data_IF_193452496888
#
_entry.id   IF_193452496888
#
_cell.length_a   1.000
_cell.length_b   1.000
_cell.length_c   1.000
_cell.angle_alpha   90.00
_cell.angle_beta   90.00
_cell.angle_gamma   90.00
#
_symmetry.space_group_name_H-M   'P 1'
#
loop_
_entity.id
_entity.type
_entity.pdbx_description
1 polymer ?
#
# COMPACT_ATOMS: atom_id res chain seq x y z
N UNK A 1 19.14 32.14 5.20
CA UNK A 1 18.47 30.97 4.47
C UNK A 1 17.56 30.18 5.10
N UNK A 2 16.39 30.06 4.63
CA UNK A 2 15.71 28.83 5.20
C UNK A 2 16.00 27.40 4.43
N UNK A 3 16.45 26.26 5.38
CA UNK A 3 16.40 25.45 4.97
C UNK A 3 15.54 24.43 5.02
N UNK A 4 15.19 23.34 4.46
CA UNK A 4 13.84 22.15 5.50
C UNK A 4 14.66 20.41 4.76
N UNK A 5 14.31 19.88 6.42
CA UNK A 5 15.62 18.64 5.87
C UNK A 5 14.44 17.97 7.04
N UNK A 6 13.38 17.82 6.80
CA UNK A 6 12.45 16.99 7.16
C UNK A 6 11.50 16.54 6.01
N UNK A 7 12.63 15.64 5.05
CA UNK A 7 11.95 15.01 4.16
C UNK A 7 11.12 13.89 4.23
N UNK A 8 11.53 13.38 5.37
CA UNK A 8 11.20 12.54 6.02
C UNK A 8 9.12 12.38 6.18
N UNK A 9 8.88 13.38 6.49
CA UNK A 9 7.70 14.16 7.30
C UNK A 9 6.82 13.96 5.94
N UNK A 10 7.41 14.95 4.96
CA UNK A 10 6.88 15.29 3.97
C UNK A 10 7.70 16.16 2.48
N UNK A 11 7.78 16.10 2.03
CA UNK A 11 8.39 16.79 -0.13
C UNK A 11 7.97 17.96 -0.27
N UNK A 12 8.56 18.56 -0.92
CA UNK A 12 8.15 20.23 -1.99
C UNK A 12 7.24 19.02 -2.76
N UNK A 13 6.30 19.54 -3.68
CA UNK A 13 5.80 18.97 -5.20
C UNK A 13 6.78 19.61 -6.28
N UNK A 14 7.12 18.52 -7.28
CA UNK A 14 7.79 18.87 -8.21
C UNK A 14 7.12 19.70 -9.02
N UNK A 15 8.29 20.68 -9.56
CA UNK A 15 7.59 21.77 -10.69
C UNK A 15 6.50 20.94 -11.96
N UNK A 16 7.58 19.80 -12.41
CA UNK A 16 7.03 19.36 -13.52
C UNK A 16 5.39 18.69 -12.69
N UNK A 17 5.26 18.36 -11.62
CA UNK A 17 4.22 17.15 -11.28
C UNK A 17 2.81 18.27 -11.10
N UNK A 18 3.15 19.79 -10.90
CA UNK A 18 2.17 21.08 -10.71
C UNK A 18 1.97 21.13 -12.06
N UNK A 19 2.75 21.10 -13.10
CA UNK A 19 2.53 21.36 -14.58
C UNK A 19 1.45 20.02 -15.42
N UNK A 20 2.01 18.85 -14.46
CA UNK A 20 0.77 17.76 -15.13
C UNK A 20 -0.63 17.84 -15.04
N UNK A 21 -0.74 18.33 -13.69
CA UNK A 21 -2.00 18.40 -12.61
C UNK A 21 -2.67 19.64 -13.10
N UNK A 22 -1.98 20.61 -13.55
CA UNK A 22 -2.70 22.35 -13.64
C UNK A 22 -3.76 21.79 -15.43
N UNK A 23 -4.05 21.05 -16.17
CA UNK A 23 -4.95 20.65 -17.32
C UNK A 23 -5.96 20.14 -16.49
N UNK A 24 -6.10 19.41 -15.52
CA UNK A 24 -6.86 18.39 -14.88
C UNK A 24 -7.60 19.71 -14.10
N UNK A 25 -7.07 20.38 -13.39
CA UNK A 25 -7.91 21.07 -12.56
C UNK A 25 -8.72 22.45 -13.42
N UNK A 26 -8.23 22.62 -14.76
CA UNK A 26 -9.08 23.90 -15.17
C UNK A 26 -9.81 23.33 -16.80
N UNK A 27 -9.29 22.61 -17.50
CA UNK A 27 -9.52 22.05 -18.70
C UNK A 27 -10.47 20.49 -18.72
N UNK A 28 -9.61 19.38 -18.01
CA UNK A 28 -10.23 18.29 -17.81
C UNK A 28 -10.78 18.10 -16.73
N UNK A 29 -11.94 18.22 -16.18
CA UNK A 29 -12.46 18.98 -14.76
C UNK A 29 -13.99 17.34 -15.21
N UNK A 30 -13.80 16.62 -16.39
CA UNK A 30 -15.37 15.94 -16.76
C UNK A 30 -15.29 14.46 -15.38
N UNK A 31 -16.35 13.88 -14.92
CA UNK A 31 -16.57 12.74 -14.20
C UNK A 31 -16.11 11.63 -14.72
N UNK A 32 -14.59 11.21 -14.40
CA UNK A 32 -14.64 9.55 -14.88
C UNK A 32 -15.37 8.74 -15.08
N UNK A 33 -16.32 8.38 -14.09
CA UNK A 33 -17.59 8.14 -14.38
C UNK A 33 -18.42 8.27 -15.68
N UNK A 34 -18.24 9.50 -16.24
CA UNK A 34 -19.49 9.73 -17.42
C UNK A 34 -19.22 9.43 -18.29
N UNK A 35 -20.26 8.70 -19.34
CA UNK A 35 -19.81 7.90 -20.70
C UNK A 35 -19.49 9.05 -21.67
N UNK A 36 -19.52 10.38 -21.55
CA UNK A 36 -19.80 11.17 -22.66
C UNK A 36 -17.74 11.55 -22.62
N UNK A 37 -17.22 12.22 -23.46
CA UNK A 37 -16.48 12.86 -23.76
C UNK A 37 -15.34 13.08 -23.12
N UNK A 38 -16.28 14.37 -22.21
CA UNK A 38 -15.26 14.74 -21.12
C UNK A 38 -15.08 13.65 -20.25
N UNK A 39 -15.97 12.84 -19.38
CA UNK A 39 -15.63 12.07 -18.39
C UNK A 39 -14.48 10.63 -19.13
N UNK A 40 -14.87 10.02 -20.61
CA UNK A 40 -14.14 9.49 -21.15
C UNK A 40 -12.55 9.82 -21.18
N UNK A 41 -12.04 11.13 -21.18
CA UNK A 41 -10.95 11.94 -21.54
C UNK A 41 -9.84 11.65 -19.95
N UNK A 42 -10.80 12.03 -18.65
CA UNK A 42 -10.67 12.11 -17.40
C UNK A 42 -10.45 10.63 -16.86
N UNK A 43 -11.12 9.88 -17.32
CA UNK A 43 -11.00 8.24 -17.08
C UNK A 43 -9.72 7.31 -17.85
N UNK A 44 -9.45 7.88 -18.95
CA UNK A 44 -8.07 7.54 -19.79
C UNK A 44 -7.21 8.23 -19.17
N UNK A 45 -6.89 9.43 -18.50
CA UNK A 45 -5.79 9.79 -18.09
C UNK A 45 -5.84 9.06 -16.60
N UNK A 46 -6.28 8.69 -15.83
CA UNK A 46 -6.19 7.91 -14.88
C UNK A 46 -5.58 6.34 -15.09
N UNK A 47 -6.67 5.79 -15.94
CA UNK A 47 -6.22 4.26 -16.69
C UNK A 47 -4.60 4.43 -16.89
N UNK A 48 -4.25 5.35 -18.24
CA UNK A 48 -2.80 6.07 -18.34
C UNK A 48 -1.56 6.01 -17.34
N UNK A 49 -1.90 6.60 -15.98
CA UNK A 49 -1.20 6.86 -14.98
C UNK A 49 -1.36 5.32 -13.73
N UNK A 50 -2.81 4.73 -14.02
CA UNK A 50 -2.39 3.19 -13.08
C UNK A 50 -1.68 2.46 -13.96
N UNK A 51 -1.44 2.29 -15.10
CA UNK A 51 -0.74 1.76 -16.13
C UNK A 51 0.76 1.87 -15.68
N UNK A 52 1.09 3.16 -16.23
CA UNK A 52 2.58 3.58 -15.58
C UNK A 52 3.31 3.35 -14.61
N UNK A 53 2.30 3.30 -13.29
CA UNK A 53 2.75 2.79 -11.75
C UNK A 53 2.80 1.39 -11.98
N UNK A 54 1.65 0.86 -11.95
CA UNK A 54 1.90 -0.73 -12.41
C UNK A 54 3.57 -1.17 -13.47
N UNK A 55 3.56 -0.62 -14.03
CA UNK A 55 4.61 -0.78 -15.16
C UNK A 55 6.24 -0.45 -14.29
N UNK A 56 6.36 0.44 -13.47
CA UNK A 56 7.33 0.70 -12.79
C UNK A 56 7.55 -0.11 -11.40
N UNK A 57 6.43 -0.45 -10.99
CA UNK A 57 6.68 -1.98 -9.84
C UNK A 57 6.52 -3.02 -10.76
N UNK A 58 6.53 -3.33 -11.74
CA UNK A 58 6.05 -5.20 -12.60
C UNK A 58 4.90 -5.48 -12.38
N UNK A 59 4.32 -5.08 -11.73
CA UNK A 59 2.66 -5.19 -11.43
C UNK A 59 1.67 -5.49 -12.58
N UNK A 60 0.24 -5.55 -12.43
CA UNK A 60 -0.71 -5.34 -13.83
C UNK A 60 -1.29 -4.18 -13.20
N UNK A 61 -2.02 -3.47 -14.37
CA UNK A 61 -3.08 -2.37 -13.71
C UNK A 61 -4.06 -2.91 -12.74
N UNK A 62 -4.50 -3.61 -12.85
CA UNK A 62 -6.03 -4.05 -12.11
C UNK A 62 -5.41 -4.19 -10.26
N UNK A 63 -3.72 -4.45 -10.00
CA UNK A 63 -3.28 -4.57 -8.78
C UNK A 63 -3.07 -3.38 -8.13
N UNK A 64 -3.27 -2.12 -8.73
CA UNK A 64 -3.08 -0.92 -8.49
C UNK A 64 -4.14 -0.25 -8.05
N UNK A 65 -4.63 0.01 -6.44
CA UNK A 65 -5.97 0.96 -6.34
C UNK A 65 -5.41 2.23 -5.72
N UNK A 66 -5.94 3.49 -6.17
CA UNK A 66 -5.58 4.48 -5.76
C UNK A 66 -6.77 5.02 -4.39
N UNK A 67 -5.56 5.70 -3.44
CA UNK A 67 -6.13 6.11 -2.47
C UNK A 67 -6.16 7.33 -1.77
N UNK A 68 -6.48 7.71 -0.84
CA UNK A 68 -6.21 9.44 -0.48
C UNK A 68 -4.84 9.84 0.10
N UNK A 69 -3.92 8.19 0.58
CA UNK A 69 -2.39 8.36 1.17
C UNK A 69 -1.87 7.16 1.42
N UNK A 70 -1.27 7.09 2.11
CA UNK A 70 -0.62 5.63 2.94
C UNK A 70 -1.47 5.13 3.97
N UNK A 71 -1.85 6.04 4.79
CA UNK A 71 -3.11 5.75 5.65
C UNK A 71 -4.28 5.07 5.60
N UNK A 72 -5.11 5.60 4.17
CA UNK A 72 -5.95 4.96 3.78
C UNK A 72 -5.80 3.46 3.39
N UNK A 73 -4.13 3.12 2.57
CA UNK A 73 -3.84 2.08 1.85
C UNK A 73 -3.55 0.97 3.07
N UNK A 74 -3.19 1.33 3.84
CA UNK A 74 -2.55 0.51 5.18
C UNK A 74 -3.68 0.40 6.08
N UNK A 75 -4.70 0.81 6.29
CA UNK A 75 -6.21 0.36 6.69
C UNK A 75 -7.06 -0.44 5.48
N UNK A 76 -6.68 -0.07 4.55
CA UNK A 76 -7.11 -0.74 3.62
C UNK A 76 -6.82 -1.79 3.48
N UNK A 77 -5.43 -2.39 3.41
CA UNK A 77 -4.33 -3.62 3.36
C UNK A 77 -5.06 -4.67 4.83
N UNK A 78 -4.61 -3.97 6.22
CA UNK A 78 -5.30 -4.86 7.06
C UNK A 78 -6.57 -4.72 7.50
N UNK A 79 -7.38 -4.35 7.31
CA UNK A 79 -8.77 -4.48 7.42
C UNK A 79 -9.24 -5.27 6.24
N UNK A 80 -8.90 -5.38 4.90
CA UNK A 80 -9.50 -6.34 4.11
C UNK A 80 -8.84 -7.78 3.76
N UNK A 81 -7.60 -7.70 4.96
CA UNK A 81 -6.90 -9.23 5.30
C UNK A 81 -7.67 -10.02 6.31
N UNK A 82 -8.34 -9.02 7.41
CA UNK A 82 -9.12 -9.72 8.43
C UNK A 82 -10.60 -9.68 8.12
N UNK A 83 -11.22 -9.13 6.93
CA UNK A 83 -12.83 -8.89 6.41
C UNK A 83 -12.72 -10.39 5.45
N UNK A 84 -12.01 -10.04 4.66
CA UNK A 84 -11.99 -10.97 3.19
C UNK A 84 -11.23 -12.18 3.28
N UNK A 85 -9.96 -12.30 3.82
CA UNK A 85 -8.73 -13.05 3.72
C UNK A 85 -9.24 -14.21 5.28
N UNK A 86 -9.70 -13.76 5.88
CA UNK A 86 -10.25 -14.32 7.54
C UNK A 86 -8.72 -14.55 7.87
N UNK A 87 -7.93 -13.22 7.80
CA UNK A 87 -7.16 -13.47 8.85
C UNK A 87 -7.24 -13.37 10.60
N UNK A 88 -6.58 -14.19 11.02
CA UNK A 88 -6.97 -14.32 13.02
C UNK A 88 -5.70 -13.59 13.26
N UNK A 89 -4.48 -13.24 12.82
CA UNK A 89 -3.02 -13.03 13.37
C UNK A 89 -2.64 -11.86 12.57
N UNK A 90 -2.04 -10.62 13.38
CA UNK A 90 -1.16 -9.42 12.36
C UNK A 90 0.17 -10.15 13.25
N UNK A 91 1.70 -10.16 12.54
CA UNK A 91 2.93 -10.07 12.96
C UNK A 91 3.27 -8.66 12.43
N UNK A 92 3.47 -7.94 13.41
CA UNK A 92 4.11 -6.92 12.89
C UNK A 92 5.34 -6.11 14.14
N UNK A 93 5.74 -5.24 13.91
CA UNK A 93 6.68 -4.45 15.14
C UNK A 93 5.93 -3.22 15.79
N UNK A 94 6.89 -2.74 16.62
CA UNK A 94 6.61 -1.80 17.78
C UNK A 94 6.94 -0.15 17.12
N UNK A 95 7.95 -0.10 16.25
CA UNK A 95 8.24 0.74 15.10
C UNK A 95 7.41 1.06 13.88
N UNK A 96 6.07 0.52 13.87
CA UNK A 96 5.77 0.40 12.13
C UNK A 96 5.35 2.07 12.47
N UNK A 97 4.80 2.64 11.25
CA UNK A 97 3.63 3.61 11.25
C UNK A 97 2.36 3.79 12.39
N UNK A 98 1.90 4.73 12.30
CA UNK A 98 0.56 4.75 13.50
C UNK A 98 -0.50 4.37 12.67
N UNK A 99 -0.08 4.44 11.72
CA UNK A 99 -1.64 3.75 10.40
C UNK A 99 -1.58 2.05 10.56
N UNK A 100 -0.61 1.86 10.43
CA UNK A 100 -0.17 0.02 10.96
C UNK A 100 -1.03 -0.36 12.17
N UNK A 101 -0.06 0.45 13.50
CA UNK A 101 -0.29 0.03 14.56
C UNK A 101 -1.66 0.68 15.62
N UNK A 102 -1.80 1.54 15.14
CA UNK A 102 -4.01 1.76 15.77
C UNK A 102 -4.81 0.71 14.88
N UNK A 103 -4.58 0.64 13.56
CA UNK A 103 -5.13 -0.12 13.40
C UNK A 103 -5.22 -1.40 13.15
N UNK A 104 -4.19 -2.09 13.54
CA UNK A 104 -3.94 -3.36 14.17
C UNK A 104 -4.71 -3.65 15.71
N UNK A 105 -4.45 -2.38 16.39
CA UNK A 105 -5.42 -2.28 17.62
C UNK A 105 -6.70 -2.79 17.86
N UNK A 106 -7.25 -1.61 16.36
CA UNK A 106 -8.89 -1.83 16.62
C UNK A 106 -8.82 -3.13 15.99
N UNK A 107 -8.31 -3.62 15.08
CA UNK A 107 -9.12 -5.14 14.59
C UNK A 107 -8.48 -5.77 15.70
N UNK A 108 -7.92 -5.76 16.46
CA UNK A 108 -7.27 -7.03 17.81
C UNK A 108 -9.15 -6.46 18.60
N UNK A 109 -9.30 -5.14 18.93
CA UNK A 109 -10.13 -5.26 20.38
C UNK A 109 -11.55 -4.92 19.34
N UNK A 110 -11.86 -4.76 18.05
CA UNK A 110 -13.12 -5.11 17.51
C UNK A 110 -13.52 -6.63 17.36
N UNK A 111 -12.34 -7.28 16.46
CA UNK A 111 -12.61 -8.57 15.74
C UNK A 111 -11.55 -9.72 16.01
N UNK A 112 -11.23 -9.10 17.80
CA UNK A 112 -10.37 -10.52 18.44
C UNK A 112 -8.87 -10.75 17.64
N UNK A 113 -8.37 -10.15 16.66
CA UNK A 113 -7.55 -10.35 15.92
C UNK A 113 -5.93 -10.53 16.84
N UNK A 114 -5.24 -11.96 16.91
CA UNK A 114 -4.00 -12.04 17.62
C UNK A 114 -3.52 -10.70 16.65
N UNK A 115 -2.42 -10.03 18.07
CA UNK A 115 -1.51 -9.21 17.38
C UNK A 115 0.12 -9.89 18.16
N UNK A 116 1.09 -10.13 17.31
CA UNK A 116 2.64 -10.30 18.13
C UNK A 116 3.65 -9.36 16.92
N UNK A 117 4.14 -8.60 18.58
CA UNK A 117 5.00 -7.72 18.05
C UNK A 117 6.23 -8.50 18.08
N UNK A 118 7.16 -8.58 16.84
CA UNK A 118 8.64 -9.82 16.74
C UNK A 118 9.17 -8.21 17.73
N UNK A 119 10.17 -9.13 17.83
CA UNK A 119 11.41 -8.58 18.58
C UNK A 119 12.09 -7.74 17.72
N UNK A 120 12.74 -6.64 17.82
CA UNK A 120 14.17 -5.69 17.24
C UNK A 120 15.33 -6.21 17.66
N UNK A 121 16.21 -6.06 17.34
CA UNK A 121 17.43 -5.26 17.46
C UNK A 121 17.54 -4.14 17.98
N UNK A 122 18.61 -3.54 18.48
CA UNK A 122 19.02 -2.07 18.26
C UNK A 122 19.01 -1.22 17.52
N UNK A 123 19.24 -1.95 16.76
CA UNK A 123 19.29 -1.09 15.14
C UNK A 123 17.46 -1.31 14.57
N UNK A 124 16.68 -1.71 15.23
CA UNK A 124 15.31 -1.47 14.96
C UNK A 124 14.92 -2.76 13.80
N UNK A 125 15.96 -3.76 13.13
CA UNK A 125 15.92 -5.01 12.66
C UNK A 125 14.79 -5.54 13.06
N UNK A 126 13.99 -6.19 12.56
CA UNK A 126 13.40 -7.05 13.25
C UNK A 126 13.76 -8.84 13.11
N UNK A 127 13.32 -9.75 13.97
CA UNK A 127 13.70 -11.40 14.84
C UNK A 127 13.31 -12.03 13.65
N UNK A 128 13.88 -11.90 12.31
CA UNK A 128 13.24 -13.67 11.24
C UNK A 128 13.25 -14.46 11.78
N UNK A 129 14.35 -15.08 12.64
CA UNK A 129 14.09 -16.13 13.00
C UNK A 129 12.81 -16.63 13.54
N UNK A 130 12.67 -15.60 15.01
CA UNK A 130 11.69 -15.55 15.38
C UNK A 130 9.94 -15.87 14.43
N UNK A 131 9.66 -14.34 13.78
CA UNK A 131 8.87 -14.44 12.96
C UNK A 131 8.80 -16.16 12.05
N UNK A 132 10.08 -16.91 11.40
CA UNK A 132 10.03 -18.18 10.58
C UNK A 132 9.43 -19.25 11.56
N UNK A 133 9.41 -18.91 13.05
CA UNK A 133 9.51 -19.96 14.29
C UNK A 133 7.41 -19.82 14.05
N UNK A 134 7.34 -18.71 14.19
CA UNK A 134 6.37 -18.46 14.89
C UNK A 134 4.66 -18.71 13.11
N UNK A 135 5.39 -18.61 12.15
CA UNK A 135 4.43 -19.23 10.83
C UNK A 135 4.60 -20.78 10.23
N UNK A 136 4.95 -21.81 11.82
CA UNK A 136 5.21 -22.89 11.36
C UNK A 136 3.46 -23.38 11.72
N UNK A 137 2.48 -22.92 12.47
CA UNK A 137 1.61 -22.99 13.09
C UNK A 137 0.71 -22.57 11.71
N UNK A 138 -0.37 -23.29 11.33
CA UNK A 138 -1.43 -22.87 10.30
C UNK A 138 -2.61 -21.68 10.54
N UNK A 139 -2.00 -21.01 11.29
CA UNK A 139 -3.16 -19.81 11.35
C UNK A 139 -3.14 -18.50 10.11
N UNK A 140 -4.25 -18.54 9.41
CA UNK A 140 -4.18 -17.06 8.81
C UNK A 140 -3.43 -15.89 9.40
N UNK A 141 -2.60 -15.83 8.47
CA UNK A 141 -1.42 -14.17 9.48
C UNK A 141 -1.42 -13.45 8.10
N UNK A 142 -1.69 -12.54 8.62
CA UNK A 142 -0.91 -11.47 8.13
C UNK A 142 0.54 -10.78 8.70
N UNK A 143 1.67 -11.11 7.73
CA UNK A 143 3.33 -10.22 8.28
C UNK A 143 2.83 -8.81 7.68
N UNK A 144 3.12 -7.68 8.34
CA UNK A 144 2.55 -6.26 8.02
C UNK A 144 4.31 -5.59 8.46
N UNK A 145 4.92 -5.11 7.80
CA UNK A 145 6.72 -5.15 7.73
C UNK A 145 6.86 -3.58 7.32
N UNK A 146 6.89 -2.67 7.80
CA UNK A 146 7.28 -1.35 6.90
C UNK A 146 8.61 -1.52 6.51
N UNK A 147 9.01 -1.02 5.19
CA UNK A 147 10.43 -1.50 3.97
C UNK A 147 11.47 -0.58 4.87
N UNK A 148 10.94 0.92 5.10
CA UNK A 148 12.10 1.61 5.91
C UNK A 148 11.43 2.35 7.30
N UNK A 149 11.71 2.81 7.85
CA UNK A 149 11.36 3.60 8.86
C UNK A 149 11.74 4.62 9.43
N UNK A 150 11.04 5.48 8.83
CA UNK A 150 11.07 7.12 8.79
C UNK A 150 11.74 7.67 9.90
N UNK A 151 11.63 6.80 11.35
CA UNK A 151 12.61 7.58 12.30
C UNK A 151 14.20 7.79 12.60
N UNK A 152 14.11 5.69 12.45
CA UNK A 152 15.20 5.06 12.74
C UNK A 152 16.25 5.23 11.72
N UNK A 153 15.59 5.02 10.41
CA UNK A 153 15.91 4.58 9.13
C UNK A 153 16.43 3.19 8.65
N UNK A 154 16.32 2.03 9.71
CA UNK A 154 16.08 0.92 9.82
C UNK A 154 15.36 0.90 8.17
N UNK A 155 16.29 -0.35 7.04
CA UNK A 155 15.98 -1.30 6.00
C UNK A 155 15.87 -2.09 6.03
N UNK A 156 14.20 -2.67 6.14
CA UNK A 156 13.81 -4.17 6.17
C UNK A 156 14.56 -4.81 4.74
N UNK A 157 14.78 -6.15 5.20
CA UNK A 157 15.28 -6.91 4.27
C UNK A 157 14.32 -7.92 3.40
N UNK A 158 13.57 -6.83 2.49
CA UNK A 158 11.99 -7.39 2.32
C UNK A 158 12.06 -8.20 1.19
N UNK A 159 13.28 -8.57 0.70
CA UNK A 159 12.60 -10.03 -0.15
C UNK A 159 13.01 -11.36 0.40
N UNK A 160 14.02 -11.15 1.72
CA UNK A 160 14.00 -11.96 2.89
C UNK A 160 12.58 -12.59 3.44
N UNK A 161 12.16 -11.07 3.75
CA UNK A 161 10.38 -11.53 4.42
C UNK A 161 9.78 -12.06 3.15
N UNK A 162 9.55 -11.12 2.44
CA UNK A 162 8.91 -12.00 1.47
C UNK A 162 8.80 -13.41 1.20
N UNK A 163 10.23 -13.77 1.03
CA UNK A 163 10.77 -15.60 0.81
C UNK A 163 10.30 -15.94 1.94
N UNK A 164 9.96 -15.88 3.28
CA UNK A 164 9.79 -16.54 4.33
C UNK A 164 8.30 -16.66 4.58
N UNK A 165 7.64 -15.20 4.41
CA UNK A 165 6.01 -15.53 3.97
C UNK A 165 5.57 -16.35 2.69
N UNK A 166 6.31 -16.24 1.83
CA UNK A 166 5.73 -17.29 0.60
C UNK A 166 5.94 -19.07 1.07
N UNK A 167 6.87 -19.29 2.04
CA UNK A 167 6.69 -20.62 1.87
C UNK A 167 5.27 -21.27 2.63
N UNK A 168 4.21 -20.32 3.05
CA UNK A 168 3.12 -20.63 3.94
C UNK A 168 1.93 -20.21 3.28
N UNK A 169 0.89 -20.99 2.98
CA UNK A 169 -0.38 -20.85 2.11
C UNK A 169 -1.37 -19.87 2.55
N UNK A 170 -0.89 -19.74 4.06
CA UNK A 170 -2.30 -19.18 4.95
C UNK A 170 -1.79 -17.74 5.65
N UNK A 171 -0.79 -17.33 4.96
CA UNK A 171 0.20 -16.23 5.30
C UNK A 171 0.17 -15.15 4.27
N UNK A 172 -0.21 -13.94 4.47
CA UNK A 172 -0.27 -12.45 3.51
C UNK A 172 1.09 -12.02 4.16
N UNK A 173 1.91 -11.08 3.00
CA UNK A 173 2.20 -10.01 3.72
C UNK A 173 2.56 -8.48 3.00
N UNK A 174 2.08 -7.73 3.96
CA UNK A 174 2.21 -6.37 3.64
C UNK A 174 3.43 -5.64 3.89
N UNK A 175 3.57 -4.78 3.32
CA UNK A 175 4.24 -3.90 3.76
C UNK A 175 4.26 -2.16 3.45
N UNK A 176 4.18 -1.44 4.58
CA UNK A 176 4.31 0.48 4.25
C UNK A 176 5.69 0.12 3.70
N UNK A 177 5.67 1.09 2.36
CA UNK A 177 6.81 1.60 1.64
C UNK A 177 7.04 2.93 1.13
N UNK A 178 5.74 3.89 2.12
CA UNK A 178 6.06 5.22 2.11
C UNK A 178 7.05 6.00 1.95
N UNK A 179 8.20 5.32 2.81
CA UNK A 179 9.72 5.86 2.45
C UNK A 179 10.46 5.51 1.47
N UNK A 180 10.05 4.23 0.99
CA UNK A 180 10.92 4.05 -0.35
C UNK A 180 10.64 3.86 -1.83
N UNK A 181 9.61 3.60 -1.57
CA UNK A 181 8.69 4.22 -2.68
C UNK A 181 9.32 5.06 -3.93
N UNK A 182 9.33 4.63 -5.35
CA UNK A 182 10.74 5.77 -5.73
C UNK A 182 11.68 6.18 -5.62
N UNK A 183 12.53 5.94 -4.53
CA UNK A 183 13.63 5.11 -4.25
C UNK A 183 14.29 4.06 -4.19
N UNK A 184 13.93 3.14 -4.13
CA UNK A 184 13.97 1.62 -4.50
C UNK A 184 13.09 1.03 -5.63
N UNK A 185 13.58 0.42 -6.49
CA UNK A 185 13.16 -0.33 -7.10
C UNK A 185 12.51 -1.73 -6.95
N UNK A 186 11.07 -1.73 -7.31
CA UNK A 186 10.68 -3.09 -6.71
C UNK A 186 10.13 -3.73 -8.07
N UNK A 187 10.07 -5.22 -7.87
CA UNK A 187 10.01 -6.17 -9.25
C UNK A 187 9.11 -7.34 -8.12
N UNK A 188 7.92 -6.85 -8.33
CA UNK A 188 6.66 -7.68 -8.00
C UNK A 188 6.33 -8.94 -9.00
N UNK A 189 6.91 -8.80 -9.88
CA UNK A 189 7.28 -10.31 -10.80
C UNK A 189 7.97 -11.41 -10.15
N UNK A 190 8.99 -10.80 -9.08
CA UNK A 190 10.10 -11.84 -8.96
C UNK A 190 9.75 -11.83 -6.82
N UNK A 191 9.24 -10.62 -6.38
CA UNK A 191 9.38 -10.49 -5.22
C UNK A 191 8.01 -10.65 -4.21
N UNK A 192 7.12 -12.48 -3.81
CA UNK A 192 5.99 -12.19 -3.56
C UNK A 192 5.78 -11.77 -2.40
N UNK A 193 5.13 -10.35 -2.94
CA UNK A 193 4.45 -9.53 -1.46
C UNK A 193 3.15 -9.39 -2.42
N UNK A 194 1.82 -9.19 -1.05
CA UNK A 194 0.62 -9.36 -1.33
C UNK A 194 0.27 -7.85 -1.45
N UNK A 195 0.64 -7.28 -0.34
CA UNK A 195 0.09 -5.69 -0.32
C UNK A 195 1.51 -4.65 -0.02
N UNK A 196 1.59 -3.62 -0.96
CA UNK A 196 2.34 -2.40 -1.11
C UNK A 196 1.15 -1.31 -0.61
N UNK A 197 1.71 -0.40 0.31
CA UNK A 197 1.81 0.80 0.66
C UNK A 197 2.45 2.23 -0.03
N UNK A 198 1.88 2.62 -0.53
CA UNK A 198 2.12 4.30 -1.13
C UNK A 198 1.54 5.71 -0.62
N UNK A 199 2.28 6.99 -0.70
CA UNK A 199 1.73 8.09 -0.70
C UNK A 199 2.94 8.62 -1.17
N UNK A 200 1.93 9.55 -2.11
CA UNK A 200 2.88 10.62 -3.47
C UNK A 200 3.62 11.59 -2.72
N UNK A 201 3.18 12.49 -1.60
CA UNK A 201 3.74 13.65 -0.64
C UNK A 201 5.19 13.35 0.00
N UNK A 202 5.54 11.98 -0.10
CA UNK A 202 6.87 11.31 0.06
C UNK A 202 8.06 11.14 -0.95
N UNK A 203 7.56 11.44 -2.00
CA UNK A 203 8.16 11.36 -3.38
C UNK A 203 7.76 12.45 -4.24
N UNK A 204 7.66 13.92 -3.74
CA UNK A 204 7.73 15.06 -4.50
C UNK A 204 6.26 15.16 -5.40
N UNK A 205 5.26 14.51 -4.83
CA UNK A 205 4.16 14.67 -5.53
C UNK A 205 3.01 15.41 -4.51
N UNK A 206 1.70 15.37 -5.30
CA UNK A 206 0.83 15.92 -3.71
C UNK A 206 0.55 15.17 -3.05
N UNK A 207 -0.06 15.52 -1.50
CA UNK A 207 -1.09 15.63 -0.43
C UNK A 207 -2.37 15.17 -1.03
N UNK A 208 -2.79 13.79 0.25
CA UNK A 208 -3.86 13.35 -0.64
C UNK A 208 -4.06 12.35 -1.52
N UNK A 209 -2.91 11.79 -2.35
CA UNK A 209 -3.00 10.93 -3.02
C UNK A 209 -1.56 9.73 -2.86
N UNK A 210 -2.37 8.49 -2.74
CA UNK A 210 -1.44 7.50 -2.32
C UNK A 210 -1.88 6.27 -3.39
N UNK A 211 -1.29 5.02 -3.64
CA UNK A 211 -2.12 4.15 -3.81
C UNK A 211 -1.61 2.65 -2.98
N UNK A 212 -2.97 1.89 -3.06
CA UNK A 212 -1.68 0.55 -2.31
C UNK A 212 -2.09 -0.64 -3.94
N UNK A 213 -0.88 -1.29 -3.67
CA UNK A 213 -0.81 -2.22 -4.67
C UNK A 213 -1.19 -3.54 -3.74
N UNK A 214 -2.45 -4.25 -4.56
CA UNK A 214 -2.94 -5.82 -4.02
C UNK A 214 -2.47 -6.87 -5.40
N UNK A 215 -1.88 -8.06 -4.51
CA UNK A 215 -1.29 -9.35 -6.14
C UNK A 215 -2.98 -9.08 -6.30
N UNK A 216 -2.81 -9.40 -7.49
CA UNK A 216 -4.13 -10.16 -8.39
C UNK A 216 -4.64 -11.65 -7.94
N UNK A 217 -4.07 -12.55 -7.03
CA UNK A 217 -4.55 -13.66 -6.22
C UNK A 217 -5.03 -13.75 -5.16
N UNK A 218 -5.71 -12.19 -4.66
CA UNK A 218 -6.06 -11.77 -3.55
C UNK A 218 -7.43 -10.60 -4.18
N UNK A 219 -9.00 -11.46 -4.20
CA UNK A 219 -9.83 -10.81 -4.18
C UNK A 219 -10.15 -10.24 -2.95
N UNK A 220 -10.69 -8.89 -3.10
CA UNK A 220 -11.29 -7.67 -1.88
C UNK A 220 -12.30 -7.66 -1.80
N UNK A 221 -12.88 -7.18 -1.14
CA UNK A 221 -14.38 -6.39 -1.06
C UNK A 221 -13.40 -4.82 -1.11
N UNK A 222 -14.62 -4.03 -2.21
CA UNK A 222 -14.08 -2.45 -1.59
C UNK A 222 -14.65 -2.06 -0.18
N UNK A 223 -13.06 -1.32 0.14
CA UNK A 223 -13.62 -0.64 1.59
C UNK A 223 -14.52 0.49 1.57
N UNK A 224 -14.49 1.22 0.86
CA UNK A 224 -15.57 2.67 0.10
C UNK A 224 -16.27 1.76 -0.73
N UNK A 225 -17.76 1.74 -0.15
CA UNK A 225 -18.67 1.34 -1.48
C UNK A 225 -19.29 2.45 -2.13
N UNK A 226 -19.27 2.25 -3.41
CA UNK A 226 -19.85 3.36 -4.07
C UNK A 226 -19.27 4.39 -5.29
N UNK A 227 -17.80 3.97 -5.02
CA UNK A 227 -16.81 4.78 -6.51
C UNK A 227 -16.84 3.64 -7.35
N UNK A 228 -16.70 3.59 -8.53
CA UNK A 228 -15.80 2.56 -9.43
C UNK A 228 -14.65 2.23 -9.67
N UNK A 229 -14.15 3.76 -8.92
CA UNK A 229 -12.33 3.63 -8.85
C UNK A 229 -11.69 3.12 -8.04
N UNK A 230 -12.60 2.79 -6.64
CA UNK A 230 -11.94 2.44 -5.49
C UNK A 230 -12.32 0.85 -5.58
N UNK A 231 -12.49 0.26 -6.62
CA UNK A 231 -13.09 -1.30 -6.76
C UNK A 231 -11.80 -2.13 -7.56
N UNK A 232 -11.76 -3.27 -6.87
CA UNK A 232 -10.25 -4.21 -7.88
C UNK A 232 -11.39 -4.24 -9.59
N UNK A 233 -12.41 -4.11 -9.54
CA UNK A 233 -13.01 -4.62 -10.69
C UNK A 233 -14.23 -3.64 -11.80
N UNK A 234 -12.98 -2.00 -11.70
CA UNK A 234 -13.06 -1.20 -12.40
C UNK A 234 -13.41 -1.49 -13.55
N UNK A 235 -12.48 -2.13 -14.16
CA UNK A 235 -12.69 -2.89 -15.52
C UNK A 235 -13.47 -3.69 -16.28
N UNK A 236 -14.42 -4.17 -15.02
CA UNK A 236 -15.81 -4.90 -15.38
C UNK A 236 -17.18 -4.30 -15.10
N UNK A 237 -16.92 -3.14 -14.75
CA UNK A 237 -18.30 -2.63 -14.51
C UNK A 237 -18.43 -1.96 -15.85
N UNK A 238 -18.66 -2.42 -17.06
CA UNK A 238 -19.08 -1.50 -18.24
C UNK A 238 -20.98 -1.89 -18.55
N UNK A 239 -21.69 -2.45 -17.76
CA UNK A 239 -22.74 -2.63 -17.29
C UNK A 239 -23.61 -2.37 -16.68
N UNK A 240 -23.55 -1.20 -15.82
CA UNK A 240 -24.19 -0.28 -14.90
C UNK A 240 -23.98 0.96 -15.21
#
# INVERSE_FOLDING_TARGET
MKVYLDNAATTPIASEVIEEIQPYLNNYFGNPSSTHAFGRKTKNAIEINRKKIADLIQAKNNEIIFTSGGTEADNMALRCAVFDLNVKRIITTKIEHHAVLHTAECLRDQENVEIIFLATDHNGNPDLVQLESILNDKVNTLVTLMHANNEISTLLPIKKVASICAKHKHVYFHSDTVQTMGHYTFNLSETPIDFLTCSAHKLHGPKGVGFLYVNQKISLNPLITGCLLYTSDAADDLWC
#
